data_IF_546141399956
#
_entry.id   IF_546141399956
#
_cell.length_a   1.000
_cell.length_b   1.000
_cell.length_c   1.000
_cell.angle_alpha   90.00
_cell.angle_beta   90.00
_cell.angle_gamma   90.00
#
_symmetry.space_group_name_H-M   'P 1'
#
loop_
_entity.id
_entity.type
_entity.pdbx_description
1 polymer ?
#
# COMPACT_ATOMS: atom_id res chain seq x y z
N UNK A 1 4.36 -13.86 12.33
CA UNK A 1 5.71 -13.20 11.63
C UNK A 1 5.17 -11.90 10.80
N UNK A 2 5.86 -11.35 10.49
CA UNK A 2 5.76 -9.72 10.11
C UNK A 2 6.06 -9.72 8.59
N UNK A 3 5.66 -9.17 7.90
CA UNK A 3 5.99 -8.36 6.88
C UNK A 3 5.78 -6.67 6.54
N UNK A 4 6.48 -6.19 5.80
CA UNK A 4 6.54 -4.54 5.16
C UNK A 4 6.20 -4.71 4.40
N UNK A 5 5.18 -4.07 3.98
CA UNK A 5 4.44 -3.22 2.94
C UNK A 5 4.71 -1.99 2.20
N UNK A 6 5.32 -1.54 1.09
CA UNK A 6 5.08 0.01 0.63
C UNK A 6 4.16 -0.16 -0.39
N UNK A 7 3.54 0.89 -0.41
CA UNK A 7 2.17 1.70 -1.61
C UNK A 7 2.66 2.37 -2.24
N UNK A 8 2.76 2.86 -3.63
CA UNK A 8 2.24 4.15 -3.79
C UNK A 8 1.31 4.32 -5.07
N UNK A 9 0.67 5.06 -4.84
CA UNK A 9 -0.75 5.57 -6.02
C UNK A 9 -0.27 6.99 -6.90
N UNK A 10 -0.24 7.15 -7.99
CA UNK A 10 0.34 8.61 -8.63
C UNK A 10 -0.64 8.88 -9.56
N UNK A 11 -1.34 9.94 -9.19
CA UNK A 11 -2.63 10.13 -10.05
C UNK A 11 -1.78 11.17 -11.42
N UNK A 12 -1.99 10.47 -12.86
CA UNK A 12 -1.13 11.02 -13.95
C UNK A 12 -1.99 11.57 -14.59
N UNK A 13 -2.54 12.81 -14.81
CA UNK A 13 -3.44 12.92 -15.66
C UNK A 13 -4.69 12.10 -15.77
N UNK A 14 -5.28 11.37 -16.73
CA UNK A 14 -6.43 10.74 -16.78
C UNK A 14 -6.13 9.23 -16.13
N UNK A 15 -5.35 9.29 -15.39
CA UNK A 15 -4.95 7.75 -15.14
C UNK A 15 -4.32 7.75 -13.73
N UNK A 16 -4.05 6.46 -12.94
CA UNK A 16 -2.89 6.48 -12.36
C UNK A 16 -2.25 5.26 -12.43
N UNK A 17 -0.65 5.57 -11.80
CA UNK A 17 0.36 4.63 -11.56
C UNK A 17 0.26 4.30 -10.02
N UNK A 18 0.14 2.68 -9.69
CA UNK A 18 0.10 2.14 -8.55
C UNK A 18 1.27 1.23 -8.60
N UNK A 19 2.18 1.12 -7.64
CA UNK A 19 3.27 0.55 -7.56
C UNK A 19 3.14 0.21 -5.80
N UNK A 20 3.39 -1.51 -6.02
CA UNK A 20 3.16 -1.81 -4.37
C UNK A 20 3.96 -3.33 -4.21
N UNK A 21 4.96 -3.47 -3.08
CA UNK A 21 5.84 -4.12 -2.93
C UNK A 21 5.76 -4.70 -1.47
N UNK A 22 5.79 -6.11 -1.14
CA UNK A 22 5.67 -6.42 0.00
C UNK A 22 6.83 -7.49 0.41
N UNK A 23 7.69 -7.19 1.45
CA UNK A 23 8.70 -8.92 1.87
C UNK A 23 8.28 -9.18 3.52
N UNK A 24 9.47 -10.08 3.77
CA UNK A 24 9.56 -10.11 5.67
C UNK A 24 10.50 -9.22 5.77
N UNK A 25 9.70 -9.06 7.01
CA UNK A 25 10.37 -7.76 7.92
C UNK A 25 11.80 -7.79 8.06
N UNK A 26 12.22 -8.81 8.08
CA UNK A 26 14.09 -8.92 8.30
C UNK A 26 14.70 -8.57 7.66
N UNK A 27 14.40 -8.49 6.26
CA UNK A 27 14.91 -8.90 5.02
C UNK A 27 14.71 -7.67 4.22
N UNK A 28 16.03 -6.97 3.35
CA UNK A 28 15.76 -5.93 2.75
C UNK A 28 15.33 -5.71 1.99
N UNK A 29 14.73 -4.36 2.39
CA UNK A 29 13.37 -3.90 1.22
C UNK A 29 13.91 -4.15 -0.50
N UNK A 30 13.17 -4.76 -1.66
CA UNK A 30 13.50 -5.03 -2.56
C UNK A 30 13.91 -3.65 -3.13
N UNK A 31 14.80 -3.81 -4.27
CA UNK A 31 15.19 -2.23 -5.27
C UNK A 31 14.22 -1.92 -6.04
N UNK A 32 13.42 -3.27 -6.45
CA UNK A 32 12.38 -3.14 -7.71
C UNK A 32 11.37 -2.71 -7.01
N UNK A 33 10.22 -2.46 -8.01
CA UNK A 33 8.68 -2.84 -7.43
C UNK A 33 8.36 -4.01 -7.69
N UNK A 34 7.57 -5.01 -7.27
CA UNK A 34 7.49 -6.34 -7.43
C UNK A 34 6.10 -6.46 -7.76
N UNK A 35 4.98 -5.14 -7.94
CA UNK A 35 4.05 -5.07 -8.66
C UNK A 35 3.39 -3.74 -9.02
N UNK A 36 3.31 -3.48 -10.07
CA UNK A 36 2.56 -2.28 -11.11
C UNK A 36 1.36 -2.74 -11.72
N UNK A 37 0.68 -1.67 -11.73
CA UNK A 37 -1.11 -1.87 -12.04
C UNK A 37 -1.11 0.36 -12.77
N UNK A 38 -1.20 -0.38 -13.83
CA UNK A 38 -2.41 1.06 -14.31
C UNK A 38 -3.41 1.24 -14.23
N UNK A 39 -4.58 2.05 -13.47
CA UNK A 39 -5.54 2.68 -13.57
C UNK A 39 -6.39 3.52 -13.75
N UNK A 40 -7.26 3.17 -15.14
CA UNK A 40 -7.61 3.91 -16.51
C UNK A 40 -8.27 5.12 -15.63
N UNK A 41 -8.70 4.84 -14.17
CA UNK A 41 -10.61 5.99 -13.97
C UNK A 41 -10.27 6.41 -12.39
N UNK A 42 -8.83 6.78 -11.86
CA UNK A 42 -8.34 6.79 -10.66
C UNK A 42 -9.50 7.92 -9.72
N UNK A 43 -9.56 7.47 -8.57
CA UNK A 43 -10.02 8.79 -7.65
C UNK A 43 -9.20 9.77 -7.41
N UNK A 44 -8.94 11.30 -7.70
CA UNK A 44 -8.11 11.97 -7.57
C UNK A 44 -8.12 12.53 -6.31
N UNK A 45 -8.97 12.58 -5.37
CA UNK A 45 -9.46 12.73 -4.50
C UNK A 45 -9.60 12.11 -3.00
N UNK A 46 -9.32 12.21 -2.23
CA UNK A 46 -9.72 11.21 -0.93
C UNK A 46 -8.87 11.23 -0.42
N UNK A 47 -9.91 10.53 1.15
CA UNK A 47 -8.31 9.87 2.17
C UNK A 47 -7.51 8.74 1.92
N UNK A 48 -6.35 8.58 2.52
CA UNK A 48 -5.88 7.46 2.02
C UNK A 48 -6.71 6.07 3.34
N UNK A 49 -6.91 5.10 3.00
CA UNK A 49 -7.16 4.22 4.10
C UNK A 49 -6.71 2.72 4.25
N UNK A 50 -6.89 2.29 5.32
CA UNK A 50 -6.25 0.76 5.26
C UNK A 50 -7.33 -0.06 5.87
N UNK A 51 -7.34 -1.00 5.16
CA UNK A 51 -8.47 -2.10 5.33
C UNK A 51 -8.26 -3.58 5.44
N UNK A 52 -9.12 -4.09 6.22
CA UNK A 52 -8.98 -5.35 6.59
C UNK A 52 -10.05 -6.11 6.90
N UNK A 53 -10.57 -7.19 5.52
CA UNK A 53 -11.73 -7.93 5.94
C UNK A 53 -11.74 -9.42 6.26
N UNK A 54 -12.05 -9.86 7.49
CA UNK A 54 -11.83 -11.27 7.91
C UNK A 54 -13.34 -12.07 7.25
N UNK A 55 -12.99 -13.13 6.71
CA UNK A 55 -14.21 -14.01 6.49
C UNK A 55 -13.51 -15.09 7.53
N UNK A 56 -15.13 -16.04 7.45
CA UNK A 56 -14.89 -17.19 8.39
C UNK A 56 -15.06 -17.12 9.78
N UNK A 57 -16.25 -16.25 10.55
CA UNK A 57 -16.39 -16.04 11.79
C UNK A 57 -17.50 -16.76 11.88
N UNK A 58 -17.69 -17.45 12.88
CA UNK A 58 -19.12 -18.17 13.55
C UNK A 58 -19.53 -18.15 14.78
N UNK A 59 -20.54 -18.39 15.32
CA UNK A 59 -20.94 -17.61 16.65
C UNK A 59 -20.16 -18.03 17.64
N UNK A 60 -19.12 -19.21 17.54
CA UNK A 60 -17.99 -19.64 18.49
C UNK A 60 -16.82 -19.36 18.15
N UNK A 61 -16.43 -19.16 16.89
CA UNK A 61 -15.12 -18.83 16.49
C UNK A 61 -14.93 -17.46 16.04
N UNK A 62 -13.98 -16.30 16.54
CA UNK A 62 -14.10 -15.09 16.66
C UNK A 62 -13.22 -15.19 15.32
N UNK A 63 -13.13 -15.54 14.34
CA UNK A 63 -12.16 -15.42 12.72
C UNK A 63 -11.12 -14.95 13.29
N UNK A 64 -9.53 -14.90 11.92
CA UNK A 64 -9.09 -14.45 12.03
C UNK A 64 -8.32 -13.05 12.55
N UNK A 65 -7.45 -12.85 13.41
CA UNK A 65 -6.68 -11.18 13.94
C UNK A 65 -5.62 -10.82 13.08
N UNK A 66 -6.41 -9.48 12.31
CA UNK A 66 -5.27 -8.97 11.65
C UNK A 66 -4.32 -7.96 12.87
N UNK A 67 -3.35 -7.94 12.59
CA UNK A 67 -2.49 -6.52 12.98
C UNK A 67 -1.73 -6.18 12.43
N UNK A 68 -1.72 -4.50 12.88
CA UNK A 68 -1.16 -3.28 12.00
C UNK A 68 -0.12 -2.66 12.62
N UNK A 69 1.13 -2.49 12.42
CA UNK A 69 2.50 -1.49 13.22
C UNK A 69 2.98 -0.66 12.17
N UNK A 70 3.69 0.08 12.54
CA UNK A 70 4.67 1.36 12.01
C UNK A 70 3.47 1.94 10.93
N UNK A 71 2.38 2.04 10.72
CA UNK A 71 2.14 3.02 9.36
C UNK A 71 1.71 4.28 9.63
N UNK A 72 2.46 4.39 8.26
CA UNK A 72 2.78 5.88 8.01
C UNK A 72 2.66 6.33 6.75
N UNK A 73 1.55 7.33 6.56
CA UNK A 73 1.21 7.56 5.20
C UNK A 73 1.81 9.16 5.13
N UNK A 74 2.40 9.13 3.84
CA UNK A 74 2.67 10.54 3.29
C UNK A 74 2.79 11.27 1.96
N UNK A 75 2.86 12.01 1.64
CA UNK A 75 2.68 12.50 0.06
C UNK A 75 3.48 11.84 -0.24
N UNK A 76 3.50 11.46 -1.72
CA UNK A 76 4.47 10.53 -2.37
C UNK A 76 5.55 11.72 -2.99
N UNK A 77 6.54 11.14 -3.16
CA UNK A 77 7.59 12.26 -3.68
C UNK A 77 7.66 12.64 -5.19
N UNK A 78 7.39 13.98 -5.00
CA UNK A 78 7.88 14.63 -6.36
C UNK A 78 8.96 13.97 -6.83
N UNK A 79 8.86 13.36 -8.38
CA UNK A 79 10.33 13.16 -9.56
C UNK A 79 10.28 14.59 -9.73
N UNK A 80 11.05 15.16 -9.88
CA UNK A 80 11.84 16.54 -10.38
C UNK A 80 11.57 17.87 -9.48
N UNK A 81 12.20 17.92 -8.55
CA UNK A 81 13.01 19.13 -7.52
C UNK A 81 14.28 18.65 -6.94
N UNK A 82 15.32 18.66 -8.05
CA UNK A 82 16.65 18.73 -7.25
C UNK A 82 16.81 19.49 -6.38
N UNK A 83 16.93 19.41 -4.77
CA UNK A 83 17.00 19.93 -3.83
C UNK A 83 18.61 20.68 -4.16
N UNK A 84 18.04 22.07 -4.49
CA UNK A 84 19.15 23.34 -4.33
C UNK A 84 19.50 23.59 -2.95
#
# INVERSE_FOLDING_TARGET
MWYRMKLTVEAQGEKAVIRGKVWERDQQEPADWTTEFQDPVPNREGSPYLYSYVLGFLADQPGAEVFFANVSVTPNKKEGTAQK
#
